data_IF_237368417434
#
_entry.id   IF_237368417434
#
_cell.length_a   1.000
_cell.length_b   1.000
_cell.length_c   1.000
_cell.angle_alpha   90.00
_cell.angle_beta   90.00
_cell.angle_gamma   90.00
#
_symmetry.space_group_name_H-M   'P 1'
#
loop_
_entity.id
_entity.type
_entity.pdbx_description
1 polymer ?
#
# COMPACT_ATOMS: atom_id res chain seq x y z
N UNK A 1 14.29 -2.96 -13.95
CA UNK A 1 13.35 -3.74 -13.04
C UNK A 1 14.16 -4.44 -11.39
N UNK A 2 15.56 -3.78 -11.18
CA UNK A 2 16.52 -4.03 -10.50
C UNK A 2 16.22 -3.13 -10.01
N UNK A 3 15.94 -1.41 -10.21
CA UNK A 3 15.74 -0.07 -9.40
C UNK A 3 14.58 -0.70 -8.84
N UNK A 4 13.76 -0.49 -9.42
CA UNK A 4 12.33 -1.08 -8.81
C UNK A 4 11.67 -2.03 -7.58
N UNK A 5 12.81 -3.06 -7.77
CA UNK A 5 12.43 -3.56 -6.56
C UNK A 5 13.60 -3.39 -5.63
N UNK A 6 14.59 -2.71 -5.51
CA UNK A 6 14.98 -2.12 -4.30
C UNK A 6 14.12 -1.20 -4.15
N UNK A 7 13.47 -0.37 -4.67
CA UNK A 7 13.04 0.95 -3.98
C UNK A 7 11.20 0.23 -3.49
N UNK A 8 10.83 -0.87 -3.94
CA UNK A 8 9.71 -1.34 -3.19
C UNK A 8 10.23 -1.80 -1.43
N UNK A 9 11.44 -2.63 -1.52
CA UNK A 9 12.33 -3.04 -0.53
C UNK A 9 12.71 -1.77 0.38
N UNK A 10 12.95 -0.65 -0.10
CA UNK A 10 13.36 0.31 0.29
C UNK A 10 12.14 1.50 1.32
N UNK A 11 10.90 1.19 0.93
CA UNK A 11 9.95 1.67 0.83
C UNK A 11 9.25 0.77 2.22
N UNK A 12 9.22 -0.59 2.19
CA UNK A 12 9.00 -1.58 3.06
C UNK A 12 9.33 -1.34 4.44
N UNK A 13 10.95 -1.56 4.52
CA UNK A 13 11.98 -1.18 5.18
C UNK A 13 11.73 -0.37 5.96
N UNK A 14 11.34 0.91 5.53
CA UNK A 14 10.88 2.40 6.28
C UNK A 14 9.71 2.70 6.82
N UNK A 15 8.67 1.73 6.40
CA UNK A 15 7.60 1.75 7.04
C UNK A 15 7.70 1.19 8.70
N UNK A 16 8.28 -0.13 7.95
CA UNK A 16 8.80 -0.86 9.72
C UNK A 16 9.16 -0.07 10.50
N UNK A 17 10.34 0.85 10.04
CA UNK A 17 11.05 1.91 10.94
C UNK A 17 10.29 2.82 11.40
N UNK A 18 9.03 3.16 11.08
CA UNK A 18 8.32 3.91 12.25
C UNK A 18 7.93 2.96 13.27
N UNK A 19 7.66 1.99 13.20
CA UNK A 19 7.39 0.77 14.11
C UNK A 19 7.81 0.87 15.79
N UNK A 20 9.40 0.92 14.92
CA UNK A 20 10.82 0.92 15.75
C UNK A 20 11.39 2.23 16.33
N UNK A 21 9.86 3.28 16.39
CA UNK A 21 10.03 4.58 17.00
C UNK A 21 10.56 4.67 18.24
N UNK A 22 9.80 3.54 19.25
CA UNK A 22 9.95 3.09 20.19
C UNK A 22 11.65 2.84 20.94
N UNK A 23 12.01 1.99 20.08
CA UNK A 23 13.50 1.96 20.19
C UNK A 23 14.76 2.83 20.06
N UNK A 24 14.12 3.81 19.28
CA UNK A 24 14.99 5.17 19.29
C UNK A 24 15.17 6.02 20.78
N UNK A 25 13.88 6.19 20.88
CA UNK A 25 13.60 6.77 21.92
C UNK A 25 14.20 5.90 23.44
N UNK A 26 14.21 4.29 23.49
CA UNK A 26 14.54 4.19 24.10
C UNK A 26 16.57 3.57 24.57
N UNK A 27 16.85 3.90 22.98
CA UNK A 27 18.26 4.22 22.82
C UNK A 27 18.86 5.41 23.21
N UNK A 28 18.37 6.66 22.98
CA UNK A 28 18.33 7.89 23.36
C UNK A 28 18.28 8.15 25.20
N UNK A 29 17.17 6.93 25.61
CA UNK A 29 17.40 7.27 27.22
C UNK A 29 18.94 6.75 27.85
N UNK A 30 18.85 5.11 27.20
CA UNK A 30 20.39 4.13 27.47
C UNK A 30 21.59 4.94 26.73
N UNK A 31 21.76 5.85 25.88
CA UNK A 31 22.97 6.48 25.78
C UNK A 31 23.09 7.64 26.81
N UNK A 32 22.25 8.06 27.06
CA UNK A 32 22.02 9.74 28.40
C UNK A 32 22.26 8.60 29.44
N UNK A 33 21.72 7.66 29.93
CA UNK A 33 21.62 6.83 31.12
C UNK A 33 23.26 6.58 31.18
N UNK A 34 24.12 5.70 30.49
CA UNK A 34 25.61 5.60 30.54
C UNK A 34 26.39 6.98 29.88
N UNK A 35 25.98 7.37 29.53
CA UNK A 35 26.91 9.00 29.32
C UNK A 35 26.98 9.58 31.25
N UNK A 36 25.75 9.77 31.77
CA UNK A 36 25.89 9.65 33.00
C UNK A 36 25.97 8.80 34.35
N UNK A 37 26.97 7.72 33.73
CA UNK A 37 27.35 6.02 34.66
C UNK A 37 26.36 6.12 35.56
N UNK A 38 24.65 6.24 35.02
CA UNK A 38 23.55 5.51 36.08
C UNK A 38 23.26 6.43 37.05
N UNK A 39 24.28 7.46 37.17
CA UNK A 39 24.10 8.38 38.55
C UNK A 39 22.59 9.44 38.16
N UNK A 40 21.85 9.92 38.81
CA UNK A 40 20.23 10.65 39.05
C UNK A 40 19.60 10.69 37.92
N UNK A 41 19.40 9.75 37.13
CA UNK A 41 18.84 9.56 36.07
C UNK A 41 17.87 10.61 35.17
N UNK A 42 16.84 10.60 36.32
CA UNK A 42 15.56 11.47 36.59
C UNK A 42 15.96 12.90 35.97
N UNK A 43 16.84 13.51 36.47
CA UNK A 43 17.57 15.04 36.93
C UNK A 43 18.46 14.92 35.57
N UNK A 44 19.24 14.09 35.63
CA UNK A 44 19.95 14.07 34.02
C UNK A 44 19.52 13.98 32.65
N UNK A 45 18.75 13.10 32.97
CA UNK A 45 17.74 12.33 31.50
C UNK A 45 16.37 12.43 31.30
N UNK A 46 16.03 13.98 31.45
CA UNK A 46 14.48 14.17 31.45
C UNK A 46 14.01 13.61 30.20
N UNK A 47 13.29 12.67 30.19
CA UNK A 47 12.43 12.52 28.56
C UNK A 47 11.06 12.82 28.57
N UNK A 48 10.65 13.55 29.53
CA UNK A 48 9.36 14.39 29.51
C UNK A 48 9.57 15.74 28.79
N UNK A 49 10.31 16.76 28.92
CA UNK A 49 10.29 17.68 28.93
C UNK A 49 11.10 18.38 27.40
N UNK A 50 12.31 17.31 26.76
CA UNK A 50 12.92 17.71 26.27
C UNK A 50 12.93 17.75 24.53
N UNK A 51 12.96 19.09 23.85
CA UNK A 51 12.29 18.98 22.16
C UNK A 51 13.30 17.87 21.50
N UNK A 52 14.52 17.24 21.91
CA UNK A 52 15.38 16.17 21.45
C UNK A 52 14.40 14.93 21.50
N UNK A 53 13.44 14.57 22.55
CA UNK A 53 12.94 13.42 22.64
C UNK A 53 11.90 13.59 20.64
N UNK A 54 11.25 14.42 20.88
CA UNK A 54 10.55 15.25 19.42
C UNK A 54 11.35 14.99 18.25
N UNK A 55 12.43 15.18 18.43
CA UNK A 55 13.74 15.10 17.45
C UNK A 55 13.95 13.79 16.90
N UNK A 56 14.05 12.85 17.72
CA UNK A 56 14.49 11.31 17.57
C UNK A 56 13.05 10.71 17.10
N UNK A 57 12.11 11.06 17.52
CA UNK A 57 10.84 10.33 17.55
C UNK A 57 10.24 10.48 15.82
N UNK A 58 10.76 11.90 15.37
CA UNK A 58 10.59 12.24 14.14
C UNK A 58 11.28 12.07 12.69
N UNK A 59 12.50 11.35 13.68
CA UNK A 59 13.40 10.87 12.21
C UNK A 59 12.53 9.58 11.49
N UNK A 60 12.18 8.41 11.62
CA UNK A 60 11.60 7.63 11.24
C UNK A 60 10.47 8.04 9.97
N UNK A 61 9.70 9.29 10.86
CA UNK A 61 8.72 9.91 9.83
C UNK A 61 9.10 10.86 8.54
N UNK A 62 10.20 11.62 9.03
CA UNK A 62 11.25 12.19 8.00
C UNK A 62 11.72 11.54 6.85
N UNK A 63 12.57 10.35 7.15
CA UNK A 63 13.19 9.95 6.56
C UNK A 63 12.02 9.05 5.27
N UNK A 64 10.73 8.76 5.76
CA UNK A 64 9.38 8.41 5.30
C UNK A 64 8.78 9.82 3.55
N UNK A 65 8.92 11.09 4.56
CA UNK A 65 8.73 12.24 3.92
C UNK A 65 9.78 12.14 2.84
N UNK A 66 11.06 12.21 2.84
CA UNK A 66 12.26 12.48 2.04
C UNK A 66 12.14 11.26 0.67
N UNK A 67 11.70 10.30 1.17
CA UNK A 67 11.87 9.08 0.10
C UNK A 67 10.97 8.79 -0.51
N UNK A 68 9.58 9.64 -0.12
CA UNK A 68 8.29 10.04 -1.07
C UNK A 68 8.82 11.05 -2.28
N UNK A 69 8.96 12.19 -1.15
CA UNK A 69 9.73 13.33 -2.02
C UNK A 69 10.66 12.94 -3.27
N UNK A 70 11.52 12.39 -3.17
CA UNK A 70 12.28 12.19 -4.05
C UNK A 70 11.91 11.03 -5.03
N UNK A 71 10.93 10.09 -4.88
CA UNK A 71 10.45 9.23 -5.73
C UNK A 71 9.32 10.00 -6.61
N UNK A 72 8.70 10.98 -6.17
CA UNK A 72 7.99 12.19 -6.67
C UNK A 72 8.88 12.89 -7.42
N UNK A 73 10.26 13.51 -7.11
CA UNK A 73 11.18 13.87 -8.23
C UNK A 73 11.34 12.94 -9.75
N UNK A 74 11.77 11.41 -9.24
CA UNK A 74 12.66 10.79 -10.13
C UNK A 74 11.13 9.93 -11.54
N UNK A 75 9.82 10.18 -10.26
CA UNK A 75 9.01 9.19 -11.28
C UNK A 75 8.04 10.44 -11.68
N UNK A 76 7.83 11.38 -11.86
CA UNK A 76 6.98 12.78 -11.75
C UNK A 76 5.41 12.39 -11.75
N UNK A 77 5.37 11.15 -11.15
CA UNK A 77 4.03 10.74 -10.86
C UNK A 77 3.30 11.13 -9.36
N UNK A 78 2.83 11.88 -9.24
CA UNK A 78 2.09 12.68 -8.31
C UNK A 78 1.83 11.54 -7.40
N UNK A 79 0.55 10.97 -7.62
CA UNK A 79 -0.25 9.67 -7.26
C UNK A 79 1.12 8.56 -7.45
N UNK A 80 0.95 7.51 -6.48
CA UNK A 80 0.60 7.94 -4.78
C UNK A 80 1.97 8.59 -3.96
N UNK A 81 2.99 8.98 -4.51
CA UNK A 81 3.97 9.44 -3.70
C UNK A 81 3.63 10.54 -3.03
N UNK A 82 3.07 11.83 -3.81
CA UNK A 82 2.92 13.03 -3.37
C UNK A 82 1.28 12.72 -2.14
N UNK A 83 0.68 12.24 -2.00
CA UNK A 83 -0.34 11.52 -1.70
C UNK A 83 0.30 10.46 -0.24
N UNK A 84 1.04 10.46 -0.26
CA UNK A 84 1.69 9.36 1.09
C UNK A 84 2.54 10.20 1.57
N UNK A 85 2.97 11.04 0.94
CA UNK A 85 3.75 12.58 1.56
C UNK A 85 2.90 13.06 2.50
N UNK A 86 1.69 13.33 2.14
CA UNK A 86 0.98 14.16 3.56
C UNK A 86 1.05 13.45 4.37
N UNK A 87 0.63 11.76 4.73
CA UNK A 87 0.62 11.32 5.78
C UNK A 87 1.07 11.46 6.68
N UNK A 88 3.02 11.56 6.19
CA UNK A 88 4.29 11.53 7.23
C UNK A 88 4.25 12.86 7.77
N UNK A 89 3.82 14.61 6.47
CA UNK A 89 3.77 15.84 7.28
C UNK A 89 2.53 15.85 8.34
N UNK A 90 1.58 15.00 8.03
CA UNK A 90 0.89 15.23 9.32
C UNK A 90 1.04 14.95 10.43
N UNK A 91 1.99 13.52 10.75
CA UNK A 91 2.94 12.67 11.30
C UNK A 91 3.74 14.02 12.09
N UNK A 92 4.72 14.47 11.56
CA UNK A 92 5.53 15.37 11.72
C UNK A 92 4.99 16.32 12.43
N UNK A 93 3.74 17.11 12.06
CA UNK A 93 2.88 18.14 12.73
C UNK A 93 2.32 17.59 14.03
N UNK A 94 2.39 16.63 14.29
CA UNK A 94 1.54 15.55 15.70
C UNK A 94 2.67 15.50 16.28
N UNK A 95 3.75 15.55 15.83
CA UNK A 95 5.19 15.40 16.82
C UNK A 95 5.65 16.33 17.48
N UNK A 96 5.36 17.67 16.79
CA UNK A 96 6.15 18.79 17.15
C UNK A 96 4.88 19.99 17.85
N UNK A 97 4.13 19.81 17.12
CA UNK A 97 2.56 19.86 18.43
C UNK A 97 2.62 19.66 19.75
N UNK A 98 2.73 18.42 19.85
CA UNK A 98 2.90 17.65 20.98
C UNK A 98 4.30 17.85 21.89
N UNK A 99 5.27 17.85 21.23
CA UNK A 99 6.62 18.92 21.87
C UNK A 99 5.86 20.30 22.49
N UNK A 100 5.60 21.06 21.80
CA UNK A 100 5.41 22.62 22.54
C UNK A 100 4.12 22.33 23.15
N UNK A 101 2.77 21.73 23.06
CA UNK A 101 2.00 21.61 23.97
C UNK A 101 2.75 21.07 25.35
N UNK A 102 3.86 20.21 25.53
CA UNK A 102 4.35 19.99 26.98
C UNK A 102 4.99 21.08 27.16
N UNK A 103 5.42 22.38 26.63
CA UNK A 103 6.41 22.91 26.77
C UNK A 103 5.23 24.58 27.50
N UNK A 104 4.44 24.79 26.52
CA UNK A 104 3.31 25.68 27.30
C UNK A 104 2.11 25.63 27.64
N UNK A 105 1.77 24.12 27.94
CA UNK A 105 1.26 23.95 28.83
C UNK A 105 -0.91 24.35 29.09
N UNK A 106 -0.71 24.91 27.96
CA UNK A 106 -2.26 25.93 27.71
C UNK A 106 -3.46 24.69 26.92
N UNK A 107 -4.46 24.84 26.92
CA UNK A 107 -5.80 25.01 26.34
C UNK A 107 -5.41 24.51 25.26
N UNK A 108 -4.91 25.21 24.41
CA UNK A 108 -4.79 26.21 23.19
C UNK A 108 -4.02 25.01 22.54
N UNK A 109 -2.61 25.00 22.59
CA UNK A 109 -1.49 24.07 22.32
C UNK A 109 -2.42 22.72 22.29
N UNK A 110 -2.80 22.40 23.44
CA UNK A 110 -3.75 21.16 23.24
C UNK A 110 -4.63 20.34 22.65
N UNK A 111 -5.16 21.62 22.28
CA UNK A 111 -6.64 21.49 21.19
C UNK A 111 -5.89 21.65 19.85
N UNK A 112 -5.19 22.25 19.38
CA UNK A 112 -4.34 22.23 18.20
C UNK A 112 -3.55 20.84 18.19
N UNK A 113 -3.13 20.47 19.20
CA UNK A 113 -2.33 18.97 18.96
C UNK A 113 -3.44 17.85 18.80
N UNK A 114 -4.63 17.99 19.19
CA UNK A 114 -5.41 16.97 19.44
C UNK A 114 -6.25 16.93 17.60
N UNK A 115 -6.26 17.65 17.37
CA UNK A 115 -6.53 18.41 16.03
C UNK A 115 -5.89 17.67 14.93
N UNK A 116 -4.70 17.81 15.14
CA UNK A 116 -3.68 16.91 13.89
C UNK A 116 -3.86 15.63 14.54
N UNK A 117 -3.65 15.39 15.68
CA UNK A 117 -3.50 13.41 16.19
C UNK A 117 -4.79 12.85 15.12
N UNK A 118 -6.04 13.59 15.71
CA UNK A 118 -7.23 13.19 14.74
C UNK A 118 -7.07 13.22 13.02
N UNK A 119 -6.65 14.06 12.49
CA UNK A 119 -6.58 14.49 11.06
C UNK A 119 -5.78 13.28 10.89
N UNK A 120 -4.26 13.34 11.43
CA UNK A 120 -3.18 12.27 10.56
C UNK A 120 -3.52 10.50 11.00
N UNK A 121 -4.26 10.49 12.15
CA UNK A 121 -4.98 9.10 12.30
C UNK A 121 -5.96 8.63 11.40
N UNK A 122 -6.67 9.79 11.30
CA UNK A 122 -7.87 9.54 9.97
C UNK A 122 -7.42 9.21 8.87
N UNK A 123 -6.57 10.27 8.54
CA UNK A 123 -6.15 9.98 7.08
C UNK A 123 -5.06 9.18 7.21
N UNK A 124 -4.52 8.62 7.67
CA UNK A 124 -3.49 7.03 7.62
C UNK A 124 -4.25 5.85 7.50
N UNK A 125 -5.66 6.00 8.83
CA UNK A 125 -6.33 4.87 8.50
C UNK A 125 -6.89 4.89 7.40
N UNK A 126 -7.65 5.98 6.82
CA UNK A 126 -8.24 5.94 5.24
C UNK A 126 -6.94 5.38 4.50
N UNK A 127 -5.67 5.77 4.21
CA UNK A 127 -5.12 5.10 3.40
C UNK A 127 -4.56 3.60 3.64
N UNK A 128 -4.45 3.21 4.95
CA UNK A 128 -4.10 1.49 5.02
C UNK A 128 -5.66 0.89 4.81
N UNK A 129 -6.48 1.06 4.90
CA UNK A 129 -7.65 0.38 4.37
C UNK A 129 -8.07 0.40 2.93
N UNK A 130 -7.69 1.83 2.28
CA UNK A 130 -8.34 2.07 0.84
C UNK A 130 -7.04 1.93 -0.25
N UNK A 131 -5.87 2.11 0.14
CA UNK A 131 -4.56 1.82 -1.12
C UNK A 131 -3.85 0.84 -0.16
N UNK A 132 -3.44 0.87 0.80
CA UNK A 132 -2.42 -0.28 1.04
C UNK A 132 -3.50 -1.93 0.82
N UNK A 133 -4.30 -2.03 1.69
CA UNK A 133 -5.83 -3.28 1.21
C UNK A 133 -6.10 -3.51 0.10
N UNK A 134 -6.43 -2.10 -0.26
CA UNK A 134 -7.15 -2.51 -1.44
C UNK A 134 -8.77 -2.57 -1.34
N UNK A 135 -9.19 -2.26 0.13
CA UNK A 135 -10.40 -2.97 0.64
C UNK A 135 -11.13 -1.30 -0.06
N UNK A 136 -12.72 -1.35 0.42
CA UNK A 136 -14.08 -0.76 -0.39
C UNK A 136 -14.38 -0.68 -1.60
N UNK A 137 -14.22 -1.78 -2.74
CA UNK A 137 -14.37 -2.22 -3.71
C UNK A 137 -16.13 -2.21 -3.63
N UNK A 138 -16.80 -1.12 -4.22
CA UNK A 138 -18.25 -1.18 -4.13
C UNK A 138 -19.03 -2.08 -4.95
N UNK A 139 -18.54 -3.05 -6.02
CA UNK A 139 -19.12 -3.89 -6.97
C UNK A 139 -18.43 -5.13 -6.15
N UNK A 140 -18.52 -6.00 -5.25
CA UNK A 140 -18.14 -7.31 -4.92
C UNK A 140 -19.32 -7.92 -3.92
N UNK A 141 -19.09 -8.98 -4.56
CA UNK A 141 -20.00 -10.47 -3.81
C UNK A 141 -20.08 -9.91 -2.16
N UNK A 142 -18.94 -9.64 -1.39
CA UNK A 142 -18.88 -8.91 -0.23
C UNK A 142 -19.04 -7.59 0.24
N UNK A 143 -19.89 -6.85 0.86
CA UNK A 143 -19.51 -5.67 1.25
C UNK A 143 -18.43 -5.20 1.71
N UNK A 144 -18.06 -3.83 0.39
CA UNK A 144 -16.40 -3.53 1.06
C UNK A 144 -15.20 -4.43 0.97
N UNK A 145 -15.58 -5.23 0.71
CA UNK A 145 -14.07 -6.09 0.28
C UNK A 145 -14.05 -5.89 -1.42
N UNK A 146 -12.68 -6.82 -1.68
CA UNK A 146 -12.12 -7.14 -3.10
C UNK A 146 -12.83 -8.76 -3.35
N UNK A 147 -13.10 -8.71 -4.42
CA UNK A 147 -13.54 -10.01 -5.11
C UNK A 147 -12.87 -11.37 -5.32
N UNK A 148 -11.59 -11.01 -5.42
CA UNK A 148 -10.74 -12.33 -4.89
C UNK A 148 -10.00 -11.96 -3.53
N UNK A 149 -10.24 -12.83 -3.05
CA UNK A 149 -9.83 -12.73 -1.19
C UNK A 149 -9.43 -14.24 -1.06
N UNK A 150 -7.83 -14.12 -0.47
CA UNK A 150 -7.05 -15.21 -0.18
C UNK A 150 -7.56 -15.88 1.13
N UNK A 151 -8.20 -15.38 2.07
CA UNK A 151 -8.64 -15.37 3.73
C UNK A 151 -9.80 -15.38 3.51
N UNK A 152 -10.31 -15.97 4.49
CA UNK A 152 -12.38 -15.54 4.50
C UNK A 152 -12.38 -13.90 5.12
N UNK A 153 -13.60 -13.78 5.05
CA UNK A 153 -14.07 -12.60 4.98
C UNK A 153 -13.71 -11.99 6.14
N UNK A 154 -14.04 -12.51 7.08
CA UNK A 154 -13.89 -12.19 8.96
C UNK A 154 -12.67 -11.38 9.04
N UNK A 155 -11.77 -12.29 8.59
CA UNK A 155 -10.56 -11.68 8.96
C UNK A 155 -10.03 -10.15 8.90
N UNK A 156 -11.03 -9.90 7.36
CA UNK A 156 -10.52 -8.40 6.83
C UNK A 156 -11.27 -7.73 7.97
N UNK A 157 -12.80 -8.08 7.96
CA UNK A 157 -13.26 -6.97 9.24
C UNK A 157 -12.67 -7.02 10.23
N UNK A 158 -12.31 -8.15 11.02
CA UNK A 158 -11.51 -7.98 12.56
C UNK A 158 -10.24 -6.95 12.04
N UNK A 159 -9.50 -7.07 10.77
CA UNK A 159 -8.24 -6.44 10.69
C UNK A 159 -8.64 -4.98 10.47
N UNK A 160 -9.90 -4.19 10.31
CA UNK A 160 -10.22 -3.19 9.65
C UNK A 160 -10.51 -2.64 11.36
N UNK A 161 -11.10 -3.22 12.08
CA UNK A 161 -11.60 -3.13 13.55
C UNK A 161 -9.96 -2.42 13.96
N UNK A 162 -9.08 -3.81 13.96
CA UNK A 162 -8.06 -3.94 14.89
C UNK A 162 -7.22 -2.70 14.87
N UNK A 163 -7.04 -2.72 13.34
CA UNK A 163 -6.35 -1.54 13.20
C UNK A 163 -6.68 -0.07 13.29
N UNK A 164 -7.92 0.08 13.68
CA UNK A 164 -8.21 1.51 13.68
C UNK A 164 -8.01 1.55 15.37
N UNK A 165 -8.52 0.80 16.01
CA UNK A 165 -8.29 0.56 17.32
C UNK A 165 -6.56 0.47 17.97
N UNK A 166 -5.77 -0.23 17.08
CA UNK A 166 -4.50 -0.16 17.35
C UNK A 166 -3.77 0.69 16.53
N UNK A 167 -4.35 2.01 15.79
CA UNK A 167 -4.12 3.23 15.51
C UNK A 167 -3.82 4.24 16.53
N UNK A 168 -4.89 4.05 17.22
CA UNK A 168 -4.86 5.24 18.47
C UNK A 168 -3.56 5.21 19.51
N UNK A 169 -3.66 4.29 19.17
CA UNK A 169 -1.95 3.69 20.76
C UNK A 169 -0.60 4.50 20.48
N UNK A 170 -0.79 4.75 18.99
CA UNK A 170 0.63 5.80 18.81
C UNK A 170 0.30 7.36 19.11
N UNK A 171 -0.64 7.56 18.90
CA UNK A 171 -0.65 9.07 20.08
C UNK A 171 -0.76 9.33 21.32
N UNK A 172 -1.12 8.32 21.85
CA UNK A 172 -0.88 7.60 23.53
C UNK A 172 0.81 7.32 23.65
N UNK A 173 1.59 6.83 22.56
CA UNK A 173 2.74 6.45 23.19
C UNK A 173 3.66 7.89 23.25
N UNK A 174 3.15 9.08 22.28
CA UNK A 174 3.40 10.09 21.91
C UNK A 174 3.70 10.96 23.28
N UNK A 175 2.79 10.47 24.23
CA UNK A 175 2.60 11.53 25.51
C UNK A 175 1.93 10.88 26.47
N UNK A 176 2.92 9.87 26.78
CA UNK A 176 2.28 9.01 28.43
C UNK A 176 2.01 9.86 29.20
N UNK A 177 3.18 11.08 29.40
CA UNK A 177 2.85 11.99 30.50
C UNK A 177 1.71 12.70 30.78
N UNK A 178 0.46 12.59 29.79
CA UNK A 178 -0.37 13.98 29.91
C UNK A 178 -1.78 12.82 30.47
N UNK A 179 -1.50 11.42 30.39
CA UNK A 179 -3.10 10.75 30.76
C UNK A 179 -2.95 10.43 31.93
N UNK A 180 -2.03 11.31 32.82
CA UNK A 180 -1.77 10.92 34.38
C UNK A 180 -2.45 9.41 34.76
N UNK A 181 -2.20 8.43 34.14
CA UNK A 181 -2.36 7.14 34.72
C UNK A 181 -1.63 6.70 35.76
N UNK A 182 -2.03 5.97 36.92
CA UNK A 182 -1.74 5.05 37.64
C UNK A 182 -0.39 4.19 37.86
N UNK A 183 0.00 4.08 36.70
CA UNK A 183 0.95 3.25 36.26
C UNK A 183 2.21 4.12 35.49
N UNK A 184 3.27 3.19 36.06
CA UNK A 184 4.64 4.35 35.20
C UNK A 184 4.26 4.14 33.66
N UNK A 185 4.40 5.44 33.06
CA UNK A 185 4.75 5.68 31.89
C UNK A 185 5.25 4.48 30.79
N UNK A 186 6.54 4.68 31.92
CA UNK A 186 7.66 3.41 30.45
C UNK A 186 7.07 2.13 30.51
N UNK A 187 6.25 1.63 31.41
CA UNK A 187 5.77 0.09 31.53
C UNK A 187 4.69 0.24 30.64
N UNK A 188 3.63 1.10 30.19
CA UNK A 188 2.72 1.67 29.34
C UNK A 188 3.35 1.64 28.01
N UNK A 189 4.53 2.19 28.18
CA UNK A 189 5.12 2.70 26.76
C UNK A 189 5.44 1.22 25.90
N UNK A 190 6.15 0.36 26.96
CA UNK A 190 6.45 -1.11 26.58
C UNK A 190 5.63 -1.60 25.73
N UNK A 191 4.21 -1.76 26.55
CA UNK A 191 3.16 -2.49 26.02
C UNK A 191 1.91 -1.93 24.58
N UNK A 192 2.45 -0.44 24.92
CA UNK A 192 2.18 0.43 23.47
C UNK A 192 2.87 -0.01 22.04
N UNK A 193 4.22 -0.67 22.16
CA UNK A 193 5.05 -0.97 21.34
C UNK A 193 5.00 -2.04 20.98
N UNK A 194 4.60 -3.25 21.57
CA UNK A 194 4.32 -4.35 21.44
C UNK A 194 3.40 -4.23 20.45
N UNK A 195 2.15 -3.59 21.12
CA UNK A 195 0.54 -3.53 20.43
C UNK A 195 0.91 -3.05 18.59
N UNK A 196 1.95 -2.07 18.75
CA UNK A 196 2.10 -1.41 17.10
C UNK A 196 3.51 -2.07 16.45
N UNK A 197 3.98 -3.37 17.20
CA UNK A 197 4.60 -4.72 16.55
C UNK A 197 3.56 -5.43 15.75
N UNK A 198 2.53 -5.74 16.72
CA UNK A 198 1.74 -6.58 16.51
C UNK A 198 0.62 -6.16 15.10
N UNK A 199 0.06 -5.26 15.75
CA UNK A 199 -0.59 -3.79 14.15
C UNK A 199 0.59 -4.23 12.81
N UNK A 200 1.32 -4.06 13.00
CA UNK A 200 2.24 -4.23 11.60
C UNK A 200 2.41 -5.19 10.97
N UNK A 201 2.63 -6.46 11.37
CA UNK A 201 2.42 -7.95 11.47
C UNK A 201 1.31 -8.30 10.71
N UNK A 202 0.17 -7.92 11.23
CA UNK A 202 -0.87 -8.14 10.35
C UNK A 202 -1.24 -7.48 9.14
N UNK A 203 -0.72 -5.80 9.03
CA UNK A 203 -0.92 -4.80 8.32
C UNK A 203 0.38 -5.72 7.09
N UNK A 204 1.42 -5.67 7.25
CA UNK A 204 2.38 -6.78 6.44
C UNK A 204 1.64 -8.07 5.55
N UNK A 205 0.92 -8.33 6.74
CA UNK A 205 0.30 -9.64 6.04
C UNK A 205 -1.28 -9.62 4.70
N UNK A 206 -1.90 -8.56 5.08
CA UNK A 206 -2.96 -8.18 4.37
C UNK A 206 -1.79 -7.26 3.17
N UNK A 207 -1.24 -6.51 3.07
CA UNK A 207 -0.53 -6.11 2.05
C UNK A 207 0.09 -6.79 1.17
N UNK A 208 1.07 -7.71 1.63
CA UNK A 208 1.79 -8.83 0.60
C UNK A 208 0.51 -9.43 -0.41
N UNK A 209 -0.60 -10.14 0.39
CA UNK A 209 -1.54 -10.46 -0.25
C UNK A 209 -2.58 -9.51 -1.37
N UNK A 210 -2.45 -8.14 -0.72
CA UNK A 210 -2.92 -7.63 -1.87
C UNK A 210 -2.06 -7.05 -3.18
N UNK A 211 -0.67 -6.57 -2.76
CA UNK A 211 0.06 -6.71 -4.17
C UNK A 211 0.16 -7.70 -4.64
N UNK A 212 0.26 -8.97 -3.97
CA UNK A 212 0.24 -10.59 -4.97
C UNK A 212 -1.00 -10.80 -5.42
N UNK A 213 -2.05 -10.50 -5.45
CA UNK A 213 -3.39 -10.63 -6.23
C UNK A 213 -3.46 -9.49 -7.33
N UNK A 214 -2.85 -8.25 -6.69
CA UNK A 214 -3.31 -7.39 -8.13
C UNK A 214 -1.63 -7.19 -9.18
N UNK A 215 -0.59 -8.43 -8.85
CA UNK A 215 0.91 -8.85 -9.56
C UNK A 215 0.13 -9.68 -10.38
N UNK A 216 -0.96 -10.61 -9.78
CA UNK A 216 -1.12 -11.91 -10.58
C UNK A 216 -2.42 -11.57 -11.19
N UNK A 217 -3.26 -10.83 -11.06
CA UNK A 217 -4.51 -10.25 -12.01
C UNK A 217 -4.12 -9.11 -13.14
N UNK A 218 -2.69 -8.54 -12.69
CA UNK A 218 -2.06 -7.62 -14.25
C UNK A 218 -1.28 -8.60 -14.99
N UNK A 219 -1.30 -9.89 -14.73
CA UNK A 219 -0.17 -11.25 -15.52
C UNK A 219 1.51 -10.87 -15.73
N UNK A 220 1.39 -9.76 -14.46
CA UNK A 220 2.84 -9.48 -14.14
C UNK A 220 3.56 -10.70 -13.51
N UNK A 221 3.32 -11.08 -12.74
CA UNK A 221 3.61 -12.94 -11.79
C UNK A 221 4.20 -13.91 -13.15
N UNK A 222 3.58 -13.66 -14.10
CA UNK A 222 4.01 -14.97 -15.24
C UNK A 222 4.92 -14.26 -16.00
N UNK A 223 6.15 -14.69 -15.71
CA UNK A 223 7.65 -14.70 -16.66
C UNK A 223 7.49 -15.99 -17.75
N UNK A 224 6.57 -15.55 -18.84
CA UNK A 224 6.14 -16.32 -19.75
C UNK A 224 5.99 -15.89 -20.64
N UNK A 225 7.88 -15.59 -20.86
CA UNK A 225 8.29 -15.21 -22.49
C UNK A 225 7.52 -15.90 -23.76
N UNK A 226 6.69 -15.69 -23.88
CA UNK A 226 5.63 -16.32 -25.28
C UNK A 226 6.96 -17.30 -26.26
N UNK A 227 7.12 -18.55 -26.42
CA UNK A 227 8.22 -18.74 -26.83
C UNK A 227 8.03 -18.90 -28.43
N UNK A 228 9.03 -18.48 -28.90
CA UNK A 228 8.63 -18.40 -30.32
C UNK A 228 8.79 -19.51 -30.88
N UNK A 229 7.57 -20.28 -31.16
CA UNK A 229 7.29 -21.95 -31.85
C UNK A 229 7.51 -21.01 -33.14
N UNK A 230 8.21 -20.69 -33.90
CA UNK A 230 8.68 -19.98 -35.05
C UNK A 230 9.73 -21.10 -35.44
N UNK A 231 10.45 -22.61 -35.15
CA UNK A 231 11.72 -23.13 -35.32
C UNK A 231 11.45 -24.23 -35.79
N UNK A 232 9.70 -24.68 -35.51
CA UNK A 232 9.19 -26.05 -36.15
C UNK A 232 8.62 -26.66 -37.66
N UNK A 233 7.91 -24.78 -37.96
CA UNK A 233 7.14 -24.41 -38.91
C UNK A 233 8.30 -24.62 -39.78
N UNK A 234 9.22 -23.91 -39.69
CA UNK A 234 10.75 -23.51 -40.89
C UNK A 234 11.42 -24.63 -40.92
N UNK A 235 11.72 -26.03 -40.28
CA UNK A 235 12.01 -27.49 -40.52
C UNK A 235 11.02 -28.12 -41.53
N UNK A 236 9.71 -27.92 -40.87
CA UNK A 236 8.93 -28.79 -41.64
C UNK A 236 8.52 -28.18 -43.05
N UNK A 237 8.62 -26.78 -43.07
CA UNK A 237 9.01 -26.32 -44.84
C UNK A 237 9.88 -26.79 -45.52
N UNK A 238 11.40 -26.60 -44.43
CA UNK A 238 12.19 -26.42 -45.48
C UNK A 238 12.66 -28.20 -45.98
N UNK A 239 11.98 -29.41 -44.95
CA UNK A 239 12.10 -30.56 -45.32
C UNK A 239 10.94 -30.93 -46.32
N UNK A 240 9.83 -30.39 -46.64
CA UNK A 240 9.02 -30.33 -47.47
C UNK A 240 9.58 -29.67 -49.00
N UNK A 241 10.16 -28.77 -49.06
CA UNK A 241 10.97 -27.92 -50.14
C UNK A 241 11.96 -29.09 -50.74
N UNK A 242 13.10 -30.28 -49.97
CA UNK A 242 13.44 -30.96 -50.44
C UNK A 242 12.70 -32.53 -51.38
N UNK A 243 11.76 -32.71 -50.73
CA UNK A 243 10.87 -33.83 -51.22
C UNK A 243 9.50 -33.82 -52.09
N UNK A 244 9.43 -32.24 -52.64
CA UNK A 244 8.56 -31.85 -54.07
C UNK A 244 8.99 -32.04 -55.42
N UNK A 245 10.04 -31.55 -55.52
CA UNK A 245 10.82 -32.17 -57.30
C UNK A 245 10.35 -33.30 -57.60
N UNK A 246 9.25 -33.72 -57.92
CA UNK A 246 8.45 -34.42 -58.99
C UNK A 246 6.42 -34.76 -58.76
N UNK A 247 6.73 -34.00 -59.98
CA UNK A 247 5.52 -33.25 -60.70
C UNK A 247 4.00 -33.64 -60.11
N UNK A 248 3.51 -32.22 -60.64
CA UNK A 248 1.77 -32.41 -60.89
C UNK A 248 0.84 -31.61 -59.81
N UNK A 249 0.73 -30.86 -61.18
CA UNK A 249 -1.05 -30.30 -61.24
C UNK A 249 -1.58 -29.26 -60.48
N UNK A 250 -2.13 -28.01 -60.77
CA UNK A 250 -3.02 -27.26 -60.82
C UNK A 250 -4.13 -26.05 -59.86
N UNK A 251 -4.24 -25.04 -60.13
CA UNK A 251 -4.77 -24.24 -60.42
C UNK A 251 -4.66 -23.48 -58.99
N UNK A 252 -4.56 -22.03 -59.20
CA UNK A 252 -5.29 -20.76 -59.49
C UNK A 252 -6.49 -20.26 -58.35
N UNK A 253 -6.57 -19.35 -57.63
CA UNK A 253 -7.17 -18.01 -57.52
C UNK A 253 -6.53 -17.21 -55.80
N UNK A 254 -6.33 -16.15 -56.25
CA UNK A 254 -6.74 -15.31 -56.74
C UNK A 254 -8.30 -14.88 -55.15
N UNK A 255 -8.38 -13.94 -54.76
CA UNK A 255 -7.49 -12.71 -54.49
C UNK A 255 -8.00 -11.66 -53.63
N UNK A 256 -7.83 -11.20 -52.57
CA UNK A 256 -8.06 -10.32 -51.17
C UNK A 256 -8.23 -9.27 -51.54
N UNK A 257 -8.62 -8.29 -51.75
CA UNK A 257 -9.15 -6.67 -52.14
C UNK A 257 -10.80 -6.71 -52.08
N UNK A 258 -10.93 -5.96 -51.17
CA UNK A 258 -11.49 -4.57 -50.80
C UNK A 258 -11.72 -4.18 -49.09
N UNK A 259 -11.34 -3.08 -49.17
CA UNK A 259 -11.53 -2.43 -48.46
C UNK A 259 -13.00 -1.27 -48.34
N UNK A 260 -14.08 -1.39 -47.15
CA UNK A 260 -14.27 0.01 -46.99
C UNK A 260 -15.90 0.49 -47.77
N UNK A 261 -17.36 0.25 -47.17
CA UNK A 261 -18.13 1.03 -47.02
C UNK A 261 -20.03 0.33 -47.16
N UNK A 262 -20.28 1.56 -46.67
CA UNK A 262 -22.12 0.98 -46.84
C UNK A 262 -22.60 0.23 -45.81
N UNK A 263 -23.52 0.78 -45.09
CA UNK A 263 -24.68 1.63 -44.97
C UNK A 263 -25.74 0.31 -44.85
N UNK A 264 -26.68 0.41 -44.06
CA UNK A 264 -28.06 0.19 -43.97
C UNK A 264 -29.09 -0.90 -44.67
N UNK A 265 -29.41 -1.80 -43.91
CA UNK A 265 -31.17 -1.96 -43.94
C UNK A 265 -31.48 -2.97 -44.88
N UNK A 266 -31.67 -4.09 -44.63
CA UNK A 266 -33.42 -4.27 -45.61
C UNK A 266 -32.92 -4.92 -47.32
N UNK A 267 -33.65 -5.61 -47.34
CA UNK A 267 -34.94 -6.76 -47.69
C UNK A 267 -34.66 -8.34 -48.07
N UNK A 268 -35.36 -9.22 -48.18
CA UNK A 268 -35.56 -9.78 -49.16
C UNK A 268 -36.02 -11.34 -48.62
N UNK A 269 -37.38 -11.52 -48.22
CA UNK A 269 -38.18 -12.47 -49.28
C UNK A 269 -37.86 -13.18 -50.14
N UNK A 270 -38.84 -14.62 -49.81
CA UNK A 270 -39.90 -15.16 -50.22
C UNK A 270 -39.86 -17.03 -49.51
N UNK A 271 -41.33 -17.16 -49.09
CA UNK A 271 -41.49 -18.60 -49.98
C UNK A 271 -43.35 -18.51 -49.14
N UNK A 272 -43.78 -18.54 -49.64
CA UNK A 272 -45.43 -18.82 -49.90
C UNK A 272 -46.31 -19.66 -48.69
N UNK A 273 -47.33 -19.64 -48.71
CA UNK A 273 -48.16 -20.62 -48.66
C UNK A 273 -49.89 -20.25 -47.77
N UNK A 274 -50.75 -19.09 -47.84
CA UNK A 274 -52.01 -19.68 -47.57
C UNK A 274 -52.70 -20.32 -46.89
N UNK A 275 -52.99 -19.22 -46.10
CA UNK A 275 -54.77 -18.99 -45.91
C UNK A 275 -55.63 -19.78 -44.69
N UNK A 276 -56.43 -18.88 -43.89
CA UNK A 276 -57.69 -18.69 -43.61
C UNK A 276 -58.39 -19.94 -42.44
N UNK A 277 -58.35 -18.84 -41.07
CA UNK A 277 -60.18 -18.82 -40.64
C UNK A 277 -60.21 -20.18 -39.46
N UNK A 278 -61.30 -19.65 -38.63
CA UNK A 278 -61.91 -20.26 -37.37
C UNK A 278 -61.36 -21.37 -36.66
N UNK A 279 -61.46 -21.33 -35.63
CA UNK A 279 -62.33 -20.81 -34.27
C UNK A 279 -62.44 -20.08 -33.21
#
# INVERSE_FOLDING_TARGET
HRDFISWNFDFFVTDNLNSITFAFTALQAFVCAYANSWANLDNACPLSNSWTVAAFTAIPAFLRLVQCVRRFYDSRNAHPHLTNSVKYILALCVIFTAAWSKQDNTWTSRSIWIAFCFLSSTYSCTWDIWFDWGLLRANSKHRFLREELMYPPYTYYIAIILNSLLRVTWVFSISPAHWGILVDGRVIAFFLAMLEVFRRFQWNIIRLENEHSNNVGNFRAVKEIPLPLTIHQRRADADSEKLGHSDVHFSNTQEMEVLHKGAGSTTGVNLHGVENTRN
#
